data_IF_527432110533
#
_entry.id   IF_527432110533
#
_cell.length_a   1.000
_cell.length_b   1.000
_cell.length_c   1.000
_cell.angle_alpha   90.00
_cell.angle_beta   90.00
_cell.angle_gamma   90.00
#
_symmetry.space_group_name_H-M   'P 1'
#
loop_
_entity.id
_entity.type
_entity.pdbx_description
1 polymer ?
#
# COMPACT_ATOMS: atom_id res chain seq x y z
N UNK A 1 -69.84 15.23 13.78
CA UNK A 1 -69.72 16.18 14.36
C UNK A 1 -68.33 16.57 13.68
N UNK A 2 -68.31 16.67 12.99
CA UNK A 2 -67.37 18.38 12.91
C UNK A 2 -65.95 18.62 13.47
N UNK A 3 -64.96 18.86 12.75
CA UNK A 3 -64.89 19.31 11.46
C UNK A 3 -63.15 19.28 11.09
N UNK A 4 -62.92 19.52 9.65
CA UNK A 4 -62.06 19.65 8.80
C UNK A 4 -61.52 21.32 9.37
N UNK A 5 -59.88 21.42 9.30
CA UNK A 5 -59.28 22.59 8.87
C UNK A 5 -57.78 22.10 8.09
N UNK A 6 -57.81 22.25 7.22
CA UNK A 6 -57.10 22.57 5.67
C UNK A 6 -56.25 24.31 6.04
N UNK A 7 -55.11 24.52 5.98
CA UNK A 7 -54.17 25.38 5.68
C UNK A 7 -52.97 25.01 5.17
N UNK A 8 -52.14 24.99 4.18
CA UNK A 8 -52.23 25.85 3.20
C UNK A 8 -50.62 26.12 2.89
N UNK A 9 -50.49 25.74 1.73
CA UNK A 9 -49.84 25.70 0.77
C UNK A 9 -49.13 27.23 0.64
N UNK A 10 -47.41 27.31 0.40
CA UNK A 10 -46.93 28.83 -0.36
C UNK A 10 -45.82 28.23 -0.60
N UNK A 11 -45.95 28.41 -2.13
CA UNK A 11 -44.96 28.13 -3.43
C UNK A 11 -44.23 30.18 -3.48
N UNK A 12 -42.93 29.44 -3.51
CA UNK A 12 -42.18 30.47 -3.79
C UNK A 12 -41.41 30.01 -5.05
N UNK A 13 -41.94 30.56 -5.72
CA UNK A 13 -41.43 31.03 -7.52
C UNK A 13 -40.40 31.80 -7.16
N UNK A 14 -39.37 31.68 -7.59
CA UNK A 14 -38.24 33.05 -7.71
C UNK A 14 -37.96 32.57 -9.14
N UNK A 15 -38.03 33.71 -9.96
CA UNK A 15 -37.52 33.81 -11.72
C UNK A 15 -36.14 34.37 -11.90
N UNK A 16 -35.66 33.83 -12.60
CA UNK A 16 -34.69 34.07 -13.42
C UNK A 16 -34.38 35.87 -13.66
N UNK A 17 -33.28 35.64 -13.54
CA UNK A 17 -32.62 37.51 -14.04
C UNK A 17 -31.89 36.90 -14.57
N UNK A 18 -31.67 36.91 -16.11
CA UNK A 18 -30.61 37.06 -16.97
C UNK A 18 -30.29 38.40 -17.69
N UNK A 19 -29.53 39.04 -17.28
CA UNK A 19 -29.07 40.20 -18.35
C UNK A 19 -27.83 40.79 -17.97
N UNK A 20 -26.83 40.30 -19.48
CA UNK A 20 -25.10 41.02 -19.82
C UNK A 20 -24.46 41.36 -19.32
N UNK A 21 -23.69 40.52 -19.44
CA UNK A 21 -22.66 41.53 -19.79
C UNK A 21 -21.49 41.11 -21.13
N UNK A 22 -21.94 41.49 -22.46
CA UNK A 22 -21.06 41.51 -23.29
C UNK A 22 -20.08 42.60 -23.16
N UNK A 23 -19.01 42.32 -24.09
CA UNK A 23 -18.10 43.52 -24.64
C UNK A 23 -16.95 43.60 -23.55
N UNK A 24 -16.03 43.04 -23.91
CA UNK A 24 -14.42 43.93 -24.26
C UNK A 24 -13.26 42.51 -25.11
N UNK A 25 -13.30 42.41 -26.31
CA UNK A 25 -12.39 41.88 -26.87
C UNK A 25 -11.32 43.41 -27.18
N UNK A 26 -10.19 42.97 -26.33
CA UNK A 26 -9.00 44.07 -26.68
C UNK A 26 -7.86 42.73 -27.59
N UNK A 27 -8.27 42.93 -28.88
CA UNK A 27 -6.62 42.75 -29.94
C UNK A 27 -5.47 43.41 -29.32
N UNK A 28 -4.78 41.82 -28.76
CA UNK A 28 -3.44 42.25 -29.08
C UNK A 28 -2.51 41.69 -30.07
N UNK A 29 -2.68 42.01 -31.19
CA UNK A 29 -1.32 42.08 -32.20
C UNK A 29 -0.30 41.69 -31.99
N UNK A 30 0.23 40.42 -32.67
CA UNK A 30 1.50 38.99 -32.66
C UNK A 30 2.80 40.40 -32.85
N UNK A 31 3.66 39.66 -31.97
CA UNK A 31 5.17 39.68 -32.53
C UNK A 31 4.97 38.27 -32.83
N UNK A 32 5.56 37.75 -33.46
CA UNK A 32 6.39 36.46 -33.98
C UNK A 32 8.04 36.64 -33.66
N UNK A 33 7.88 35.71 -32.86
CA UNK A 33 9.89 36.01 -32.66
C UNK A 33 10.37 35.05 -33.80
N UNK A 34 11.60 35.15 -34.24
CA UNK A 34 11.95 34.54 -35.24
C UNK A 34 13.08 32.85 -34.35
N UNK A 35 13.41 32.17 -34.91
CA UNK A 35 14.02 30.77 -34.43
C UNK A 35 15.67 31.42 -34.73
N UNK A 36 16.35 30.63 -33.11
CA UNK A 36 17.60 31.34 -33.21
C UNK A 36 18.45 30.21 -34.08
N UNK A 37 19.34 30.96 -34.90
CA UNK A 37 20.26 30.62 -35.84
C UNK A 37 20.77 29.12 -35.66
N UNK A 38 20.67 28.05 -36.39
CA UNK A 38 21.58 26.84 -36.01
C UNK A 38 23.13 26.68 -36.26
N UNK A 39 24.09 27.15 -35.03
CA UNK A 39 25.71 27.31 -35.00
C UNK A 39 25.99 26.06 -35.41
N UNK A 40 26.82 25.25 -36.52
CA UNK A 40 27.65 23.99 -36.42
C UNK A 40 28.73 24.12 -35.54
N UNK A 41 28.42 23.20 -35.12
CA UNK A 41 30.50 23.23 -34.16
C UNK A 41 30.50 21.33 -34.52
N UNK A 42 31.78 21.75 -35.36
CA UNK A 42 31.82 20.51 -36.14
C UNK A 42 33.08 19.74 -34.53
N UNK A 43 32.87 18.80 -34.52
CA UNK A 43 33.77 17.73 -34.26
C UNK A 43 34.88 18.09 -33.20
N UNK A 44 35.14 17.50 -32.25
CA UNK A 44 36.33 16.82 -31.39
C UNK A 44 35.27 15.42 -30.51
N UNK A 45 35.90 14.48 -31.19
CA UNK A 45 35.98 13.38 -30.61
C UNK A 45 37.15 12.92 -29.83
N UNK A 46 37.03 13.13 -27.94
CA UNK A 46 37.29 12.85 -27.34
C UNK A 46 36.75 11.32 -26.47
N UNK A 47 37.18 10.53 -27.50
CA UNK A 47 36.58 9.17 -26.50
C UNK A 47 37.26 8.96 -24.92
N UNK A 48 36.78 9.83 -23.80
CA UNK A 48 37.06 9.57 -22.42
C UNK A 48 36.03 8.57 -21.90
N UNK A 49 36.92 7.21 -22.07
CA UNK A 49 36.26 5.93 -21.43
C UNK A 49 36.51 6.40 -20.03
N UNK A 50 35.96 6.50 -19.35
CA UNK A 50 35.92 6.61 -18.00
C UNK A 50 35.72 5.07 -17.09
N UNK A 51 36.43 4.54 -17.00
CA UNK A 51 36.68 3.25 -16.28
C UNK A 51 35.78 3.44 -15.33
N UNK A 52 34.19 2.93 -15.15
CA UNK A 52 33.27 3.24 -14.21
C UNK A 52 33.92 1.92 -13.27
N UNK A 53 34.03 1.85 -11.97
CA UNK A 53 34.19 0.85 -11.54
C UNK A 53 33.02 -0.52 -11.38
N UNK A 54 32.89 -1.38 -12.12
CA UNK A 54 32.49 -2.30 -11.28
C UNK A 54 31.90 -2.97 -10.30
N UNK A 55 31.46 -2.28 -9.04
CA UNK A 55 31.06 -2.47 -7.93
C UNK A 55 30.53 -0.67 -7.02
N UNK A 56 30.37 0.40 -7.31
CA UNK A 56 29.61 0.90 -6.64
C UNK A 56 27.81 0.43 -6.72
N UNK A 57 27.88 -0.65 -5.40
CA UNK A 57 26.59 -0.33 -4.90
C UNK A 57 25.90 0.99 -5.10
N UNK A 58 24.65 1.36 -5.92
CA UNK A 58 24.25 2.56 -5.59
C UNK A 58 23.67 2.38 -3.76
N UNK A 59 24.31 3.43 -2.90
CA UNK A 59 24.43 3.38 -1.73
C UNK A 59 22.68 3.79 -1.43
N UNK A 60 21.87 3.19 -0.71
CA UNK A 60 20.85 3.51 -0.50
C UNK A 60 20.70 4.56 0.96
N UNK A 61 19.81 5.63 0.48
CA UNK A 61 20.01 7.22 1.06
C UNK A 61 18.34 6.73 1.83
N UNK A 62 18.76 5.68 3.24
CA UNK A 62 16.88 5.90 3.89
C UNK A 62 17.14 7.12 4.36
N UNK A 63 15.68 7.31 4.21
CA UNK A 63 14.64 8.51 4.61
C UNK A 63 14.37 8.64 5.79
N UNK A 64 14.43 7.12 6.67
CA UNK A 64 13.80 6.74 7.31
C UNK A 64 13.94 5.19 7.76
N UNK A 65 14.22 4.75 9.38
CA UNK A 65 14.38 3.39 9.53
C UNK A 65 13.06 2.93 10.42
N UNK A 66 12.95 1.73 10.77
CA UNK A 66 12.15 1.32 11.73
C UNK A 66 12.76 1.14 13.33
N UNK A 67 13.83 1.24 13.66
CA UNK A 67 15.24 1.34 14.53
C UNK A 67 14.73 2.63 15.09
N UNK A 68 14.98 2.48 16.84
CA UNK A 68 15.24 3.92 17.17
C UNK A 68 16.36 4.05 16.53
N UNK A 69 15.80 6.09 16.98
CA UNK A 69 17.16 6.74 16.07
C UNK A 69 16.85 7.82 15.28
N UNK A 70 18.03 9.02 15.10
CA UNK A 70 17.32 10.19 14.60
C UNK A 70 16.44 9.97 13.02
N UNK A 71 16.15 9.18 12.84
CA UNK A 71 15.35 8.58 11.19
C UNK A 71 14.61 7.28 12.12
N UNK A 72 14.58 7.36 13.27
CA UNK A 72 13.31 6.45 13.81
C UNK A 72 11.68 6.75 13.83
N UNK A 73 11.04 6.08 14.26
CA UNK A 73 9.55 6.23 14.38
C UNK A 73 8.74 7.35 15.16
N UNK A 74 10.06 7.71 16.12
CA UNK A 74 9.91 8.85 16.95
C UNK A 74 10.26 10.40 16.34
N UNK A 75 10.73 10.37 15.32
CA UNK A 75 11.21 11.33 14.59
C UNK A 75 10.52 11.39 13.49
N UNK A 76 9.00 10.52 12.76
CA UNK A 76 8.33 10.56 11.59
C UNK A 76 7.96 12.14 11.27
N UNK A 77 7.69 12.39 12.11
CA UNK A 77 6.57 13.37 12.77
C UNK A 77 5.36 13.74 11.72
N UNK A 78 4.95 14.59 11.36
CA UNK A 78 3.66 14.79 11.06
C UNK A 78 2.13 14.23 11.43
N UNK A 79 1.77 13.42 10.08
CA UNK A 79 0.39 12.35 10.92
C UNK A 79 1.08 11.08 11.02
N UNK A 80 2.29 10.86 11.31
CA UNK A 80 2.42 9.53 11.94
C UNK A 80 2.78 10.07 13.47
N UNK A 81 2.99 10.76 13.92
CA UNK A 81 3.26 11.68 15.64
C UNK A 81 1.83 12.11 15.67
N UNK A 82 1.21 12.84 14.68
CA UNK A 82 -0.04 13.28 15.29
C UNK A 82 -1.73 12.29 14.55
N UNK A 83 -1.87 11.43 14.47
CA UNK A 83 -3.04 10.93 13.94
C UNK A 83 -3.18 10.78 14.88
N UNK A 84 -5.14 9.75 14.22
CA UNK A 84 -5.76 9.07 15.04
C UNK A 84 -5.93 7.59 15.15
N UNK A 85 -6.10 7.43 13.88
CA UNK A 85 -5.99 5.89 13.46
C UNK A 85 -4.66 5.30 13.07
N UNK A 86 -3.76 5.37 13.83
CA UNK A 86 -2.57 4.91 13.41
C UNK A 86 -2.30 3.39 13.34
N UNK A 87 -1.63 2.76 12.73
CA UNK A 87 -1.46 1.09 12.32
C UNK A 87 0.18 1.11 12.49
N UNK A 88 0.51 -0.04 12.87
CA UNK A 88 0.24 -1.18 13.01
C UNK A 88 -0.81 -1.45 14.69
N UNK A 89 -1.10 -2.12 14.81
CA UNK A 89 -2.44 -2.18 16.22
C UNK A 89 -2.49 -3.86 16.82
N UNK A 90 -2.37 -3.86 17.81
CA UNK A 90 -2.73 -4.94 18.59
C UNK A 90 -4.43 -5.24 18.85
N UNK A 91 -4.54 -6.24 18.45
CA UNK A 91 -6.34 -6.95 17.98
C UNK A 91 -6.10 -7.89 19.84
N UNK A 92 -6.41 -6.72 20.70
CA UNK A 92 -6.80 -7.62 21.99
C UNK A 92 -8.41 -7.34 22.21
N UNK A 93 -9.06 -6.86 21.13
CA UNK A 93 -10.93 -6.95 21.55
C UNK A 93 -11.48 -6.63 20.48
N UNK A 94 -11.79 -7.63 19.78
CA UNK A 94 -12.49 -7.82 18.53
C UNK A 94 -14.00 -8.01 18.80
N UNK A 95 -14.39 -7.53 18.00
CA UNK A 95 -16.21 -7.85 18.24
C UNK A 95 -16.53 -8.26 16.69
N UNK A 96 -17.57 -9.64 16.70
CA UNK A 96 -18.16 -10.01 16.33
C UNK A 96 -19.12 -9.07 15.29
N UNK A 97 -19.85 -8.66 14.40
CA UNK A 97 -20.81 -7.97 13.74
C UNK A 97 -21.93 -8.79 13.76
N UNK A 98 -22.74 -8.36 14.52
CA UNK A 98 -24.48 -9.84 14.44
C UNK A 98 -24.86 -9.38 13.39
N UNK A 99 -24.99 -8.32 12.60
CA UNK A 99 -25.83 -7.89 11.40
C UNK A 99 -25.23 -6.87 10.87
N UNK A 100 -25.27 -6.60 8.85
CA UNK A 100 -25.39 -7.73 8.96
C UNK A 100 -23.63 -8.18 8.92
N UNK A 101 -23.71 -9.18 8.26
CA UNK A 101 -22.31 -9.99 8.59
C UNK A 101 -21.40 -9.31 7.44
N UNK A 102 -19.86 -9.32 8.06
CA UNK A 102 -19.59 -8.92 7.05
C UNK A 102 -19.06 -9.37 5.77
N UNK A 103 -18.97 -8.49 4.53
CA UNK A 103 -19.09 -9.44 3.50
C UNK A 103 -17.62 -10.12 2.99
N UNK A 104 -17.15 -11.70 2.43
CA UNK A 104 -16.35 -12.46 2.24
C UNK A 104 -15.03 -11.12 1.36
N UNK A 105 -13.64 -11.82 1.82
CA UNK A 105 -12.88 -11.28 0.93
C UNK A 105 -12.80 -12.34 -0.47
N UNK A 106 -13.08 -11.76 -1.85
CA UNK A 106 -13.18 -12.51 -2.71
C UNK A 106 -12.01 -11.87 -3.61
N UNK A 107 -11.11 -13.07 -3.67
CA UNK A 107 -10.04 -13.00 -4.13
C UNK A 107 -10.00 -13.12 -5.41
N UNK A 108 -9.79 -12.43 -6.52
CA UNK A 108 -9.43 -12.80 -8.45
C UNK A 108 -8.19 -12.88 -8.61
N UNK A 109 -7.28 -13.18 -7.89
CA UNK A 109 -6.12 -13.22 -8.26
C UNK A 109 -5.34 -14.51 -9.68
N UNK A 110 -4.51 -14.20 -10.36
CA UNK A 110 -4.30 -15.23 -11.26
C UNK A 110 -2.77 -15.38 -11.77
N UNK A 111 -2.17 -16.30 -12.19
CA UNK A 111 -0.91 -16.04 -12.33
C UNK A 111 -0.49 -15.39 -13.20
N UNK A 112 0.73 -14.57 -12.26
CA UNK A 112 1.86 -13.02 -13.02
C UNK A 112 2.89 -13.69 -13.01
N UNK A 113 3.57 -12.94 -13.56
CA UNK A 113 5.02 -12.67 -14.10
C UNK A 113 5.67 -12.22 -12.64
N UNK A 114 6.75 -12.51 -12.17
CA UNK A 114 7.22 -12.38 -11.42
C UNK A 114 7.98 -10.82 -11.55
N UNK A 115 7.86 -10.11 -10.73
CA UNK A 115 8.41 -8.82 -10.68
C UNK A 115 8.67 -8.63 -9.03
N UNK A 116 9.95 -8.85 -8.86
CA UNK A 116 10.91 -8.52 -7.09
C UNK A 116 11.17 -7.02 -7.43
N UNK A 117 11.06 -6.55 -6.10
CA UNK A 117 11.84 -5.46 -5.63
C UNK A 117 12.43 -5.45 -4.35
N UNK A 118 13.62 -4.90 -4.27
CA UNK A 118 14.27 -5.24 -3.37
C UNK A 118 14.13 -3.43 -2.75
N UNK A 119 13.27 -3.03 -2.02
CA UNK A 119 13.31 -1.27 -1.86
C UNK A 119 13.94 -0.84 -0.50
N UNK A 120 15.03 -0.63 -0.65
CA UNK A 120 15.99 0.14 0.60
C UNK A 120 15.27 1.44 0.74
N UNK A 121 14.92 1.73 0.01
CA UNK A 121 13.95 3.25 1.01
C UNK A 121 12.76 2.86 1.66
N UNK A 122 12.46 1.83 1.59
CA UNK A 122 11.48 1.27 2.46
C UNK A 122 11.87 0.38 3.48
N UNK A 123 13.19 -0.36 3.09
CA UNK A 123 13.79 -1.67 4.00
C UNK A 123 12.53 -2.50 3.67
N UNK A 124 12.25 -3.03 2.75
CA UNK A 124 11.30 -4.02 2.46
C UNK A 124 12.17 -5.08 1.08
N UNK A 125 11.21 -6.34 0.98
CA UNK A 125 11.50 -6.85 0.06
C UNK A 125 9.93 -6.80 -0.57
N UNK A 126 9.78 -6.52 -1.88
CA UNK A 126 8.36 -6.66 -2.48
C UNK A 126 7.83 -7.43 -4.04
N UNK A 127 6.91 -7.85 -3.94
CA UNK A 127 6.52 -8.50 -5.59
C UNK A 127 5.02 -7.55 -5.82
N UNK A 128 5.56 -7.06 -7.02
CA UNK A 128 4.84 -6.06 -7.49
C UNK A 128 3.44 -7.22 -8.71
N UNK A 129 2.61 -6.80 -8.48
CA UNK A 129 1.37 -7.54 -9.69
C UNK A 129 0.79 -6.37 -10.81
N UNK A 130 0.89 -6.64 -11.96
CA UNK A 130 -0.18 -6.41 -12.85
C UNK A 130 -1.64 -5.76 -12.62
N UNK A 131 -2.25 -5.00 -13.53
CA UNK A 131 -3.16 -4.10 -13.20
C UNK A 131 -4.85 -5.25 -12.89
N UNK A 132 -4.30 -6.49 -13.46
CA UNK A 132 -5.45 -7.33 -13.49
C UNK A 132 -6.08 -8.79 -12.29
N UNK A 133 -5.46 -8.26 -11.10
CA UNK A 133 -5.08 -8.90 -9.93
C UNK A 133 -6.32 -7.97 -9.01
N UNK A 134 -7.12 -8.57 -8.89
CA UNK A 134 -8.29 -7.98 -7.80
C UNK A 134 -8.87 -8.40 -6.56
N UNK A 135 -9.16 -7.79 -5.93
CA UNK A 135 -10.07 -8.50 -4.52
C UNK A 135 -11.09 -7.22 -4.49
N UNK A 136 -12.16 -8.22 -4.26
CA UNK A 136 -13.49 -7.90 -3.80
C UNK A 136 -14.14 -7.65 -2.61
N UNK A 137 -14.27 -6.51 -2.35
CA UNK A 137 -15.15 -6.75 -0.76
C UNK A 137 -16.10 -5.67 -0.98
N UNK A 138 -17.77 -6.35 -0.50
CA UNK A 138 -18.82 -5.28 -0.93
C UNK A 138 -19.20 -5.26 -1.68
N UNK A 139 -18.83 -5.71 -3.23
CA UNK A 139 -18.98 -5.39 -4.70
C UNK A 139 -17.32 -4.12 -5.00
N UNK A 140 -17.15 -3.83 -3.71
CA UNK A 140 -16.12 -3.19 -4.61
C UNK A 140 -14.76 -3.97 -5.13
N UNK A 141 -14.82 -3.45 -5.94
CA UNK A 141 -13.11 -3.99 -6.75
C UNK A 141 -11.83 -3.04 -5.82
N UNK A 142 -10.78 -3.84 -5.68
CA UNK A 142 -9.51 -3.36 -5.33
C UNK A 142 -8.02 -4.05 -6.09
N UNK A 143 -7.64 -2.94 -6.68
CA UNK A 143 -6.35 -3.98 -7.51
C UNK A 143 -5.10 -4.22 -6.37
N UNK A 144 -4.74 -5.49 -6.54
CA UNK A 144 -3.50 -6.02 -6.14
C UNK A 144 -2.28 -4.83 -6.69
N UNK A 145 -1.58 -4.15 -5.94
CA UNK A 145 -0.57 -3.55 -6.34
C UNK A 145 0.75 -4.26 -6.29
N UNK A 146 0.91 -4.80 -4.94
CA UNK A 146 1.78 -5.37 -4.31
C UNK A 146 2.04 -5.84 -3.06
N UNK A 147 2.61 -7.52 -2.97
CA UNK A 147 2.77 -7.82 -1.90
C UNK A 147 4.09 -7.13 -1.03
N UNK A 148 4.07 -6.80 0.10
CA UNK A 148 5.28 -6.65 1.01
C UNK A 148 5.43 -7.48 2.21
N UNK A 149 6.84 -7.71 2.27
CA UNK A 149 7.18 -8.81 3.53
C UNK A 149 7.68 -7.83 4.91
N UNK A 150 7.33 -7.73 6.02
CA UNK A 150 7.52 -7.93 7.03
C UNK A 150 8.21 -8.46 8.26
N UNK A 151 9.17 -8.59 8.72
CA UNK A 151 10.01 -8.99 9.95
C UNK A 151 10.47 -8.30 11.02
N UNK A 152 9.48 -8.53 12.31
CA UNK A 152 8.31 -9.42 12.39
C UNK A 152 7.26 -8.64 11.36
N UNK A 153 6.43 -9.71 11.86
CA UNK A 153 4.96 -9.23 11.28
C UNK A 153 4.38 -7.73 12.02
N UNK A 154 3.88 -7.00 11.40
CA UNK A 154 3.46 -5.87 12.23
C UNK A 154 2.34 -5.46 12.70
N UNK A 155 1.15 -6.20 12.60
CA UNK A 155 -0.26 -6.28 13.97
C UNK A 155 -0.01 -7.13 14.77
N UNK A 156 -0.22 -6.86 16.13
CA UNK A 156 -0.53 -8.23 17.49
C UNK A 156 -1.53 -8.29 17.11
N UNK A 157 -1.83 -9.59 17.58
CA UNK A 157 -2.93 -10.48 18.19
C UNK A 157 -2.70 -10.97 19.57
N UNK A 158 -3.59 -10.35 20.40
CA UNK A 158 -3.41 -10.80 21.65
C UNK A 158 -2.08 -10.40 22.51
N UNK A 159 -1.50 -9.45 21.73
CA UNK A 159 0.21 -9.34 22.36
C UNK A 159 1.42 -9.63 21.66
N UNK A 160 0.80 -10.84 20.73
CA UNK A 160 1.76 -11.19 20.15
C UNK A 160 1.94 -10.83 18.53
N UNK A 161 3.02 -10.59 17.96
CA UNK A 161 3.15 -10.56 16.65
C UNK A 161 3.97 -12.11 15.99
N UNK A 162 2.82 -11.96 14.58
CA UNK A 162 3.97 -13.11 14.23
C UNK A 162 5.39 -13.40 13.59
N UNK A 163 6.11 -14.19 13.23
CA UNK A 163 7.48 -13.94 12.70
C UNK A 163 7.20 -13.13 11.69
N UNK A 164 6.33 -13.75 10.71
CA UNK A 164 6.49 -12.04 9.71
C UNK A 164 4.74 -11.91 9.54
N UNK A 165 4.73 -10.74 8.82
CA UNK A 165 3.99 -10.55 7.61
C UNK A 165 3.83 -10.60 6.40
N UNK A 166 2.90 -10.37 5.55
CA UNK A 166 2.58 -10.28 4.06
C UNK A 166 1.52 -9.49 3.98
N UNK A 167 1.94 -8.36 3.36
CA UNK A 167 0.69 -7.13 3.27
C UNK A 167 0.55 -7.17 1.66
N UNK A 168 -0.29 -7.43 0.90
CA UNK A 168 -1.00 -7.34 0.17
C UNK A 168 -1.95 -6.17 -0.17
N UNK A 169 -1.24 -5.22 -0.23
CA UNK A 169 -1.38 -3.95 -0.66
C UNK A 169 -2.33 -3.76 -1.68
N UNK A 170 -3.26 -3.12 -1.90
CA UNK A 170 -4.48 -2.64 -3.00
C UNK A 170 -4.98 -1.56 -3.17
N UNK A 171 -5.37 -1.16 -3.99
CA UNK A 171 -5.56 0.33 -4.51
C UNK A 171 -7.13 -0.01 -5.20
N UNK A 172 -8.16 1.10 -4.77
CA UNK A 172 -9.52 1.61 -4.98
C UNK A 172 -9.26 1.66 -6.66
N UNK A 173 -10.41 2.42 -7.67
CA UNK A 173 -10.17 3.20 -8.49
C UNK A 173 -10.16 4.68 -8.09
N UNK A 174 -10.26 5.05 -6.42
CA UNK A 174 -10.28 6.46 -5.81
C UNK A 174 -9.01 6.42 -5.33
N UNK A 175 -8.04 5.72 -5.16
CA UNK A 175 -6.59 5.39 -4.66
C UNK A 175 -6.51 5.26 -3.06
N UNK A 176 -8.00 4.61 -2.82
CA UNK A 176 -7.74 4.27 -1.49
C UNK A 176 -7.14 3.02 -1.15
N UNK A 177 -6.57 3.49 -0.07
CA UNK A 177 -5.56 1.20 0.45
C UNK A 177 -6.71 0.44 0.98
N UNK A 178 -6.52 -0.41 0.85
CA UNK A 178 -7.14 -1.58 1.29
C UNK A 178 -5.80 -2.73 1.49
N UNK A 179 -5.62 -2.93 2.83
CA UNK A 179 -4.22 -4.16 3.09
C UNK A 179 -4.89 -5.37 3.64
N UNK A 180 -4.78 -6.47 2.75
CA UNK A 180 -4.78 -7.48 3.56
C UNK A 180 -3.30 -8.11 4.13
N UNK A 181 -3.59 -8.25 5.18
CA UNK A 181 -1.74 -8.78 5.99
C UNK A 181 -2.27 -10.77 6.59
N UNK A 182 -1.57 -11.59 6.14
CA UNK A 182 -1.81 -12.49 6.33
C UNK A 182 -0.14 -12.65 7.51
N UNK A 183 -0.99 -13.42 8.54
CA UNK A 183 0.35 -13.59 9.67
C UNK A 183 0.98 -15.23 8.71
N UNK A 184 2.27 -15.04 9.62
CA UNK A 184 3.21 -16.09 9.37
C UNK A 184 3.87 -16.44 10.41
N UNK A 185 3.40 -18.17 10.64
CA UNK A 185 4.56 -18.23 12.10
C UNK A 185 5.20 -19.75 11.37
N UNK A 186 6.46 -19.89 12.18
CA UNK A 186 7.48 -20.64 11.61
C UNK A 186 7.05 -22.07 11.83
N UNK A 187 7.05 -22.98 10.76
CA UNK A 187 6.41 -24.14 10.96
C UNK A 187 7.25 -25.04 9.05
N UNK A 188 6.93 -25.40 8.18
CA UNK A 188 6.99 -26.10 7.31
C UNK A 188 7.47 -25.15 6.31
N UNK A 189 8.35 -25.94 5.60
CA UNK A 189 8.25 -24.88 4.33
C UNK A 189 7.76 -24.36 3.14
N UNK A 190 8.02 -23.33 2.78
CA UNK A 190 6.90 -22.51 1.76
C UNK A 190 7.37 -22.85 0.31
N UNK A 191 7.01 -23.38 -0.52
CA UNK A 191 7.80 -24.07 -1.46
C UNK A 191 7.64 -22.59 -2.67
N UNK A 192 6.71 -21.38 -2.38
CA UNK A 192 6.71 -20.05 -3.43
C UNK A 192 7.55 -19.52 -2.83
N UNK A 193 7.61 -18.97 -1.35
CA UNK A 193 8.88 -18.12 -0.34
C UNK A 193 9.98 -19.02 -1.29
N UNK A 194 10.37 -20.19 -1.26
CA UNK A 194 11.55 -20.71 -1.74
C UNK A 194 12.26 -20.20 -3.02
N UNK A 195 11.09 -19.90 -4.04
CA UNK A 195 10.98 -19.39 -5.50
C UNK A 195 11.23 -18.06 -5.23
N UNK A 196 10.46 -17.32 -4.55
CA UNK A 196 10.79 -15.74 -4.41
C UNK A 196 12.16 -15.22 -4.03
N UNK A 197 12.86 -16.30 -2.84
CA UNK A 197 13.83 -15.82 -2.10
C UNK A 197 15.07 -15.99 -3.07
N UNK A 198 15.17 -17.03 -3.92
CA UNK A 198 15.92 -17.20 -5.12
C UNK A 198 16.43 -16.01 -6.26
N UNK A 199 15.20 -14.88 -6.23
CA UNK A 199 15.03 -14.02 -6.91
C UNK A 199 14.62 -12.67 -6.79
N UNK A 200 15.25 -12.43 -5.52
CA UNK A 200 15.21 -11.11 -4.49
C UNK A 200 17.12 -10.47 -5.34
N UNK A 201 16.58 -9.25 -6.04
CA UNK A 201 17.12 -8.43 -6.52
C UNK A 201 18.15 -7.73 -5.56
N UNK A 202 19.58 -7.22 -6.30
CA UNK A 202 20.42 -6.83 -4.97
C UNK A 202 19.57 -5.35 -4.21
N UNK A 203 20.16 -4.59 -3.49
CA UNK A 203 19.48 -3.73 -2.85
C UNK A 203 18.82 -2.37 -3.74
N UNK A 204 18.16 -1.64 -3.23
CA UNK A 204 17.66 -0.90 -4.60
C UNK A 204 17.38 -0.99 -6.12
N UNK A 205 17.44 -2.28 -6.25
CA UNK A 205 17.23 -2.88 -7.43
C UNK A 205 15.88 -3.62 -7.59
N UNK A 206 15.39 -3.74 -8.78
CA UNK A 206 13.96 -4.08 -9.43
C UNK A 206 14.69 -5.27 -10.53
N UNK A 207 14.19 -6.71 -10.35
CA UNK A 207 14.12 -7.57 -11.18
C UNK A 207 12.70 -8.72 -11.78
N UNK A 208 12.78 -8.41 -12.90
CA UNK A 208 11.58 -8.85 -13.70
C UNK A 208 12.19 -10.20 -14.18
N UNK A 209 11.54 -11.74 -14.11
CA UNK A 209 11.83 -12.52 -14.34
C UNK A 209 10.72 -13.38 -15.43
N UNK A 210 10.85 -13.58 -16.60
CA UNK A 210 9.90 -13.70 -18.00
C UNK A 210 9.57 -14.96 -18.17
N UNK A 211 10.18 -15.57 -17.44
CA UNK A 211 9.99 -17.36 -17.37
C UNK A 211 9.24 -17.75 -16.23
N UNK A 212 9.22 -16.76 -15.20
CA UNK A 212 8.51 -17.30 -14.05
C UNK A 212 7.23 -16.99 -14.05
N UNK A 213 6.46 -17.73 -13.76
CA UNK A 213 5.38 -17.06 -13.08
C UNK A 213 4.61 -17.61 -11.73
N UNK A 214 4.04 -16.88 -10.48
CA UNK A 214 3.38 -17.15 -9.52
C UNK A 214 1.44 -16.83 -9.52
N UNK A 215 1.62 -17.19 -8.42
CA UNK A 215 0.08 -17.28 -8.11
C UNK A 215 0.22 -16.61 -6.30
N UNK A 216 -0.85 -15.30 -6.66
CA UNK A 216 -0.67 -15.17 -4.93
C UNK A 216 -1.56 -15.27 -4.73
N UNK A 217 -2.77 -16.21 -4.98
CA UNK A 217 -3.24 -17.02 -4.03
C UNK A 217 -2.27 -18.43 -3.25
N UNK A 218 -1.43 -18.63 -4.00
CA UNK A 218 -0.52 -19.67 -2.71
C UNK A 218 -0.07 -19.01 -2.00
N UNK A 219 0.36 -17.91 -1.84
CA UNK A 219 0.65 -17.07 -0.57
C UNK A 219 -0.68 -16.91 0.87
N UNK A 220 -2.48 -17.35 0.42
CA UNK A 220 -3.37 -17.22 1.30
C UNK A 220 -3.66 -18.71 1.69
N UNK A 221 -4.06 -18.39 3.43
CA UNK A 221 -4.12 -19.50 3.80
C UNK A 221 -5.73 -19.90 3.59
N UNK A 222 -5.66 -21.55 3.32
CA UNK A 222 -7.43 -22.12 2.77
C UNK A 222 -8.79 -21.31 3.33
N UNK A 223 -8.17 -20.93 5.06
CA UNK A 223 -9.35 -20.25 5.49
C UNK A 223 -9.35 -18.50 5.34
N UNK A 224 -10.19 -17.56 4.83
CA UNK A 224 -9.56 -16.24 4.88
C UNK A 224 -10.55 -15.23 5.46
N UNK A 225 -10.81 -16.17 7.17
CA UNK A 225 -11.64 -15.81 8.15
C UNK A 225 -10.45 -14.63 8.68
N UNK A 226 -11.42 -13.25 8.75
CA UNK A 226 -10.38 -12.04 9.43
C UNK A 226 -10.97 -11.20 10.60
N UNK A 227 -9.71 -10.30 10.80
CA UNK A 227 -10.52 -9.21 11.54
C UNK A 227 -10.29 -7.94 10.74
N UNK A 228 -11.07 -7.06 11.26
CA UNK A 228 -10.65 -5.42 10.52
C UNK A 228 -11.53 -4.41 10.87
N UNK A 229 -10.30 -3.57 10.76
CA UNK A 229 -10.61 -2.13 11.31
C UNK A 229 -9.88 -0.42 10.21
N UNK A 230 -10.21 0.57 10.63
CA UNK A 230 -9.71 1.18 9.70
C UNK A 230 -8.08 2.24 10.54
N UNK A 231 -7.42 2.07 9.76
CA UNK A 231 -5.82 2.16 9.79
C UNK A 231 -5.01 3.43 9.07
N UNK A 232 -3.49 3.14 9.14
CA UNK A 232 -2.30 3.95 8.41
C UNK A 232 -1.89 2.79 7.70
N UNK A 233 -1.07 3.71 6.56
CA UNK A 233 0.22 3.19 6.63
C UNK A 233 1.03 3.02 7.55
N UNK A 234 1.85 1.86 7.53
CA UNK A 234 3.17 1.76 8.69
C UNK A 234 4.53 2.15 8.58
N UNK A 235 4.43 3.07 7.07
CA UNK A 235 5.54 3.84 6.88
C UNK A 235 5.53 5.32 6.97
N UNK A 236 6.37 6.35 6.67
CA UNK A 236 5.92 7.39 6.68
C UNK A 236 5.84 7.33 4.94
N UNK A 237 4.69 8.73 4.76
CA UNK A 237 3.81 9.79 5.83
C UNK A 237 2.64 9.22 6.58
N UNK A 238 2.57 7.71 7.06
CA UNK A 238 1.70 7.08 7.55
C UNK A 238 -0.26 7.39 7.42
N UNK A 239 -0.56 7.58 6.10
CA UNK A 239 -1.53 8.34 5.57
C UNK A 239 -2.68 7.48 6.48
N UNK A 240 -3.62 8.21 7.01
CA UNK A 240 -4.76 7.23 7.32
C UNK A 240 -5.81 6.87 6.18
N UNK A 241 -6.87 6.25 6.87
CA UNK A 241 -7.85 5.82 5.89
C UNK A 241 -8.12 4.24 5.49
N UNK A 242 -6.58 3.75 5.55
CA UNK A 242 -6.59 2.07 4.77
C UNK A 242 -7.68 1.48 6.03
N UNK A 243 -8.13 0.38 4.56
CA UNK A 243 -8.81 -0.42 5.02
C UNK A 243 -8.05 -1.96 5.40
N UNK A 244 -7.65 -2.31 6.73
CA UNK A 244 -7.03 -3.50 7.25
C UNK A 244 -8.00 -4.67 7.37
N UNK A 245 -7.45 -5.77 6.76
CA UNK A 245 -7.76 -6.77 7.38
C UNK A 245 -7.03 -7.96 7.24
N UNK A 246 -6.70 -7.96 8.66
CA UNK A 246 -6.02 -9.07 9.29
C UNK A 246 -6.55 -10.62 9.02
N UNK A 247 -5.83 -11.82 8.05
CA UNK A 247 -6.45 -12.80 8.39
C UNK A 247 -6.27 -13.71 9.73
N UNK A 248 -7.11 -14.46 10.28
CA UNK A 248 -6.96 -15.18 11.46
C UNK A 248 -5.84 -16.57 11.58
N UNK A 249 -5.82 -16.79 10.69
CA UNK A 249 -5.20 -18.31 10.19
C UNK A 249 -3.75 -17.76 8.71
N UNK A 250 -2.73 -17.80 10.06
CA UNK A 250 -1.53 -18.21 9.18
C UNK A 250 -1.16 -18.97 8.26
N UNK A 251 -0.24 -18.59 7.22
CA UNK A 251 0.51 -19.51 6.71
C UNK A 251 1.90 -19.74 7.34
N UNK A 252 2.52 -20.69 6.71
CA UNK A 252 3.78 -21.28 7.35
C UNK A 252 4.95 -21.12 6.64
N UNK A 253 6.34 -20.83 7.12
CA UNK A 253 7.51 -20.58 6.60
C UNK A 253 8.78 -21.34 7.41
N UNK A 254 9.61 -21.59 6.99
CA UNK A 254 10.70 -22.70 7.62
C UNK A 254 11.64 -21.36 8.20
N UNK A 255 12.09 -22.06 9.40
CA UNK A 255 12.73 -21.10 10.12
C UNK A 255 14.11 -20.47 9.39
N UNK A 256 14.56 -21.46 8.06
CA UNK A 256 15.54 -21.44 7.43
C UNK A 256 15.14 -20.26 6.74
N UNK A 257 13.84 -20.31 5.78
CA UNK A 257 13.44 -19.01 4.84
C UNK A 257 13.27 -17.74 5.67
N UNK A 258 12.51 -17.70 6.82
CA UNK A 258 12.49 -16.19 7.78
C UNK A 258 14.07 -16.05 7.97
N UNK A 259 15.04 -16.82 8.14
CA UNK A 259 16.22 -16.42 8.68
C UNK A 259 17.32 -15.69 6.97
N UNK A 260 16.36 -16.63 6.16
CA UNK A 260 17.30 -15.91 4.81
C UNK A 260 16.44 -14.66 4.43
N UNK A 261 15.28 -14.09 5.04
CA UNK A 261 14.90 -12.59 4.40
C UNK A 261 15.14 -11.80 5.65
N UNK A 262 15.85 -12.41 7.07
CA UNK A 262 16.31 -11.61 7.48
C UNK A 262 17.61 -11.07 7.31
N UNK A 263 18.55 -11.52 6.14
CA UNK A 263 19.65 -11.17 5.37
C UNK A 263 19.87 -9.72 5.03
N UNK A 264 18.47 -9.47 4.23
CA UNK A 264 17.86 -8.68 3.15
C UNK A 264 17.27 -7.09 4.74
N UNK A 265 16.40 -7.57 5.41
CA UNK A 265 15.79 -6.69 6.20
C UNK A 265 15.80 -7.51 7.48
N UNK A 266 15.43 -6.65 8.94
CA UNK A 266 15.20 -7.13 10.11
C UNK A 266 14.59 -5.84 10.55
N UNK A 267 13.47 -6.45 11.39
CA UNK A 267 12.73 -5.12 12.79
C UNK A 267 12.05 -4.32 11.98
N UNK A 268 11.84 -4.80 10.70
CA UNK A 268 11.04 -3.54 9.10
C UNK A 268 9.55 -3.10 10.46
N UNK A 269 9.39 -3.72 11.25
CA UNK A 269 7.45 -3.64 12.00
C UNK A 269 7.84 -1.97 12.70
N UNK A 270 6.91 -1.25 12.35
CA UNK A 270 6.42 -0.01 13.09
C UNK A 270 6.14 -0.31 14.45
N UNK A 271 6.61 -0.19 15.44
CA UNK A 271 5.70 0.03 16.89
C UNK A 271 4.69 -0.10 17.18
N UNK A 272 3.81 -0.44 17.79
CA UNK A 272 2.27 -0.67 18.19
C UNK A 272 1.57 0.80 18.02
N UNK A 273 0.73 1.17 17.45
CA UNK A 273 -0.09 2.43 17.89
C UNK A 273 -1.23 1.58 18.67
N UNK A 274 -1.91 3.35 19.25
CA UNK A 274 -2.90 2.55 20.32
C UNK A 274 -4.37 2.30 19.32
N UNK A 275 -5.03 1.68 19.78
CA UNK A 275 -5.87 1.48 18.93
C UNK A 275 -6.80 2.22 19.13
N UNK A 276 -7.19 2.96 20.65
CA UNK A 276 -8.28 4.38 21.23
C UNK A 276 -9.70 3.32 21.30
N UNK A 277 -10.24 3.89 20.74
CA UNK A 277 -11.85 3.63 20.36
C UNK A 277 -12.29 2.95 19.21
N UNK A 278 -10.78 3.13 18.50
CA UNK A 278 -11.45 1.97 16.77
C UNK A 278 -11.65 0.81 17.37
N UNK A 279 -13.19 0.37 16.59
CA UNK A 279 -13.93 -1.03 16.43
C UNK A 279 -12.87 -1.81 15.53
N UNK A 280 -12.53 -3.00 16.17
CA UNK A 280 -12.15 -4.22 15.22
C UNK A 280 -13.37 -5.11 15.13
N UNK A 281 -13.61 -5.41 13.69
CA UNK A 281 -15.12 -6.48 13.65
C UNK A 281 -13.84 -7.40 13.38
N UNK A 282 -14.65 -8.65 13.47
CA UNK A 282 -14.45 -9.76 13.44
C UNK A 282 -15.55 -10.56 12.29
N UNK A 283 -14.48 -11.61 11.33
CA UNK A 283 -15.59 -12.37 10.24
C UNK A 283 -16.01 -13.27 11.43
N UNK A 284 -17.13 -14.29 11.00
CA UNK A 284 -17.61 -15.22 11.41
C UNK A 284 -16.62 -16.70 11.41
#
# INVERSE_FOLDING_TARGET
MAGCRMIGARAFVLLLCWCCFLGWIAQAKGQAAEPPETVDAHQHHHSHQMNIPSGASERCEAKFTYQPGTLGPEHWGEVCSSGQMQSPVDITRAKTMPIPPLAPLEFHYQPAQLDMVNDCNHHLVKVRFPDNLWLKVARKPYRLSEIDFHEPGENAIKGKRPAMSLQFVHLSPEATFLIVEVPVVEGKENPLIGTLWKHVPAGGKEQVTSDIKINAMDLLPADHGFYTFRGSLTNPICNEGVAWFVLKHPIEMSASQIAQYRQYYHDTARPLQPLRQRPVLESP
#
